data_IF_966182043346
#
_entry.id   IF_966182043346
#
_cell.length_a   1.000
_cell.length_b   1.000
_cell.length_c   1.000
_cell.angle_alpha   90.00
_cell.angle_beta   90.00
_cell.angle_gamma   90.00
#
_symmetry.space_group_name_H-M   'P 1'
#
loop_
_entity.id
_entity.type
_entity.pdbx_description
1 polymer ?
#
# COMPACT_ATOMS: atom_id res chain seq x y z
N UNK A 1 9.42 -1.49 -13.15
CA UNK A 1 7.79 -1.50 -13.18
C UNK A 1 7.22 -0.27 -12.07
N UNK A 2 7.40 -0.49 -10.82
CA UNK A 2 7.30 0.66 -9.79
C UNK A 2 7.32 2.01 -10.29
N UNK A 3 8.67 2.73 -11.16
CA UNK A 3 8.85 3.86 -11.48
C UNK A 3 7.49 4.46 -12.60
N UNK A 4 6.46 3.13 -12.86
CA UNK A 4 5.90 3.27 -14.20
C UNK A 4 4.89 4.08 -13.86
N UNK A 5 4.29 3.71 -12.82
CA UNK A 5 2.77 3.86 -12.10
C UNK A 5 2.77 5.50 -12.02
N UNK A 6 4.05 6.17 -11.91
CA UNK A 6 3.90 7.74 -11.45
C UNK A 6 3.29 8.14 -10.24
N UNK A 7 3.13 7.13 -9.24
CA UNK A 7 1.89 7.44 -8.06
C UNK A 7 2.31 6.85 -6.65
N UNK A 8 2.11 7.80 -5.79
CA UNK A 8 2.23 6.98 -4.34
C UNK A 8 0.79 6.61 -3.67
N UNK A 9 0.94 5.23 -3.36
CA UNK A 9 -0.13 4.25 -3.37
C UNK A 9 -0.15 3.93 -1.64
N UNK A 10 -1.26 4.04 -0.66
CA UNK A 10 -1.07 3.54 0.20
C UNK A 10 -1.78 2.32 -0.09
N UNK A 11 -1.75 0.99 1.09
CA UNK A 11 -2.13 0.09 1.35
C UNK A 11 -2.98 0.32 3.25
N UNK A 12 -3.90 0.21 3.68
CA UNK A 12 -3.92 0.24 5.29
C UNK A 12 -4.54 -1.43 5.34
N UNK A 13 -3.73 -2.35 6.01
CA UNK A 13 -4.03 -3.63 6.11
C UNK A 13 -4.70 -3.29 7.90
N UNK A 14 -5.64 -4.22 7.62
CA UNK A 14 -6.81 -4.55 8.60
C UNK A 14 -6.81 -5.92 8.97
N UNK A 15 -7.08 -6.28 10.44
CA UNK A 15 -7.65 -7.40 10.66
C UNK A 15 -8.81 -7.00 11.70
N UNK A 16 -9.77 -8.24 11.18
CA UNK A 16 -11.49 -7.83 11.67
C UNK A 16 -11.87 -6.75 11.53
N UNK A 17 -11.63 -5.95 10.46
CA UNK A 17 -11.97 -4.46 9.84
C UNK A 17 -11.23 -3.51 11.18
N UNK A 18 -10.33 -3.81 11.70
CA UNK A 18 -9.56 -2.84 12.25
C UNK A 18 -8.22 -2.35 11.74
N UNK A 19 -7.95 -1.14 11.70
CA UNK A 19 -6.42 -0.79 11.03
C UNK A 19 -5.64 -1.33 12.23
N UNK A 20 -4.49 -2.26 11.26
CA UNK A 20 -3.15 -2.13 11.89
C UNK A 20 -2.01 -1.76 11.81
N UNK A 21 -2.18 -1.89 10.17
CA UNK A 21 -0.77 -1.28 9.77
C UNK A 21 -0.91 -0.59 8.33
N UNK A 22 0.38 0.15 7.68
CA UNK A 22 0.19 0.52 6.64
C UNK A 22 1.45 0.27 5.46
N UNK A 23 1.26 0.11 4.58
CA UNK A 23 2.14 -0.25 3.23
C UNK A 23 2.12 0.91 2.28
N UNK A 24 3.90 2.06 2.12
CA UNK A 24 3.55 2.39 1.42
C UNK A 24 4.63 2.30 -0.09
N UNK A 25 4.17 2.18 -1.16
CA UNK A 25 4.36 2.61 -2.83
C UNK A 25 4.37 3.49 -3.35
N UNK A 26 6.05 3.82 -3.65
CA UNK A 26 5.97 5.12 -4.10
C UNK A 26 6.79 4.67 -5.66
N UNK A 27 6.01 4.64 -6.49
CA UNK A 27 5.97 5.17 -7.99
C UNK A 27 6.71 6.26 -8.37
N UNK A 28 6.94 6.96 -7.45
CA UNK A 28 7.59 8.41 -8.40
C UNK A 28 9.06 8.32 -8.30
N UNK A 29 9.49 7.56 -7.23
CA UNK A 29 10.68 6.94 -6.08
C UNK A 29 11.03 5.66 -6.78
N UNK A 30 10.39 4.95 -6.99
CA UNK A 30 10.25 3.59 -7.80
C UNK A 30 11.10 2.41 -5.92
N UNK A 31 9.79 2.95 -4.95
CA UNK A 31 10.75 2.41 -3.61
C UNK A 31 9.53 1.95 -2.88
N UNK A 32 9.19 0.75 -2.26
CA UNK A 32 8.46 0.22 -1.23
C UNK A 32 8.64 0.24 0.24
N UNK A 33 8.05 0.89 1.43
CA UNK A 33 8.26 0.81 2.46
C UNK A 33 7.25 0.91 3.73
N UNK A 34 7.07 0.31 4.55
CA UNK A 34 6.26 0.27 5.93
C UNK A 34 5.95 1.78 6.29
N UNK A 35 4.54 1.61 6.78
CA UNK A 35 4.10 2.87 7.21
C UNK A 35 3.16 3.38 5.82
N UNK A 36 2.80 5.21 6.50
CA UNK A 36 2.58 5.99 5.48
C UNK A 36 3.00 6.53 4.86
N UNK A 37 3.15 7.67 3.56
CA UNK A 37 3.08 8.31 2.58
C UNK A 37 4.11 9.23 3.88
N UNK A 38 5.79 9.27 3.22
CA UNK A 38 6.78 10.10 3.67
C UNK A 38 6.31 11.37 4.22
N UNK A 39 6.18 12.12 5.21
CA UNK A 39 5.94 13.60 5.75
C UNK A 39 6.34 14.53 4.70
N UNK A 40 5.55 15.22 4.14
CA UNK A 40 5.58 15.91 2.57
C UNK A 40 4.61 15.26 1.53
N UNK A 41 4.28 14.35 1.60
CA UNK A 41 3.81 13.41 0.31
C UNK A 41 2.39 12.87 0.51
N UNK A 42 1.64 13.04 -0.45
CA UNK A 42 -0.10 12.75 -0.33
C UNK A 42 -0.23 11.18 -1.15
N UNK A 43 -0.26 10.17 -0.31
CA UNK A 43 -1.29 9.09 -1.46
C UNK A 43 -2.35 9.29 -2.29
N UNK A 44 -2.01 9.26 -3.81
CA UNK A 44 -2.82 9.43 -4.52
C UNK A 44 -4.01 8.73 -4.67
N UNK A 45 -3.85 7.35 -4.14
CA UNK A 45 -4.89 6.11 -3.44
C UNK A 45 -4.78 5.61 -2.15
N UNK A 46 -5.88 5.24 -1.89
CA UNK A 46 -5.36 4.47 -0.55
C UNK A 46 -6.44 3.19 -0.59
N UNK A 47 -6.24 2.12 -0.44
CA UNK A 47 -6.38 0.64 -0.69
C UNK A 47 -6.47 -0.32 0.90
N UNK A 48 -7.84 0.19 1.47
CA UNK A 48 -7.90 -0.41 2.84
C UNK A 48 -8.57 -2.35 2.84
N UNK A 49 -7.68 -3.11 2.99
CA UNK A 49 -7.98 -4.27 2.67
C UNK A 49 -7.41 -5.19 4.26
N UNK A 50 -8.30 -6.60 3.93
CA UNK A 50 -7.87 -7.25 5.33
C UNK A 50 -6.59 -7.77 4.95
N UNK A 51 -6.20 -8.53 6.04
CA UNK A 51 -4.35 -9.36 5.97
C UNK A 51 -4.59 -10.26 4.91
N UNK A 52 -5.71 -11.11 5.32
CA UNK A 52 -5.72 -11.98 4.27
C UNK A 52 -6.09 -11.94 3.40
N UNK A 53 -6.32 -11.42 2.88
CA UNK A 53 -6.83 -10.95 1.36
C UNK A 53 -5.61 -10.19 0.59
N UNK A 54 -4.93 -9.31 1.62
CA UNK A 54 -3.58 -8.72 0.78
C UNK A 54 -2.69 -9.57 0.33
N UNK A 55 -2.56 -11.12 1.22
CA UNK A 55 -1.38 -12.07 1.22
C UNK A 55 -2.13 -12.21 -0.66
N UNK A 56 -3.28 -12.99 -0.44
CA UNK A 56 -4.08 -13.77 -1.30
C UNK A 56 -3.72 -12.60 -2.71
N UNK A 57 -3.64 -11.43 -2.46
CA UNK A 57 -3.52 -10.71 -3.86
C UNK A 57 -2.35 -10.51 -4.28
N UNK A 58 -1.04 -10.64 -2.65
CA UNK A 58 0.15 -10.36 -3.76
C UNK A 58 1.32 -11.77 -3.96
N UNK A 59 0.14 -12.95 -3.75
CA UNK A 59 0.35 -14.02 -3.86
C UNK A 59 -0.50 -14.30 -5.83
N UNK A 60 -0.86 -13.42 -5.99
CA UNK A 60 -1.74 -13.56 -7.18
C UNK A 60 -3.03 -14.62 -7.18
N UNK A 61 -3.48 -15.25 -6.06
CA UNK A 61 -4.85 -15.85 -6.18
C UNK A 61 -6.11 -15.25 -6.11
N UNK A 62 -5.97 -13.75 -6.55
CA UNK A 62 -7.22 -13.21 -6.18
C UNK A 62 -8.02 -13.77 -7.95
#
# INVERSE_FOLDING_TARGET
LVKKIGAIIQFDITKNGKFQHSWTIDGKQGIIYDGKPTEGTTAQVTITVDDNDFVELALGKA
#
